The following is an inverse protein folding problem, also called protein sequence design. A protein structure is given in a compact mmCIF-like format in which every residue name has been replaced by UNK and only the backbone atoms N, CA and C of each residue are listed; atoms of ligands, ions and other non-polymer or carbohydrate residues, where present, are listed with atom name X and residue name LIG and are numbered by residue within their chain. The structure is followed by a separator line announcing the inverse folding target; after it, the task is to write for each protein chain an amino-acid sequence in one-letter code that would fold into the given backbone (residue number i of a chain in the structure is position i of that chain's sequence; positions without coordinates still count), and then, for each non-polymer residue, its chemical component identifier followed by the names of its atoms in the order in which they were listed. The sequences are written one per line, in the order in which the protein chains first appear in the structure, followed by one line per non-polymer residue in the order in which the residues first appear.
data_IF_750991081261
#
_entry.id   IF_750991081261
#
_cell.length_a   1.000
_cell.length_b   1.000
_cell.length_c   1.000
_cell.angle_alpha   90.00
_cell.angle_beta   90.00
_cell.angle_gamma   90.00
#
_symmetry.space_group_name_H-M   'P 1'
#
loop_
_entity.id
_entity.type
_entity.pdbx_description
1 polymer ?
#
# COMPACT_ATOMS: atom_id res chain seq x y z
N UNK A 1 29.92 -7.98 0.31
CA UNK A 1 28.74 -6.51 0.73
C UNK A 1 28.24 -6.35 -0.59
N UNK A 2 26.81 -6.21 0.18
CA UNK A 2 25.38 -6.33 -0.42
C UNK A 2 25.42 -4.45 -0.38
N UNK A 3 25.07 -3.70 -1.20
CA UNK A 3 25.56 -2.01 -1.39
C UNK A 3 24.07 -1.91 -1.36
N UNK A 4 23.20 -1.04 -0.14
CA UNK A 4 21.93 -0.15 -0.70
C UNK A 4 21.01 -0.19 -1.81
N UNK A 5 20.07 -0.81 -1.74
CA UNK A 5 19.34 -0.17 -3.12
C UNK A 5 19.13 1.05 -3.09
N UNK A 6 19.63 1.16 -4.12
CA UNK A 6 19.18 2.66 -4.78
C UNK A 6 18.18 3.34 -4.67
N UNK A 7 18.22 5.15 -4.03
CA UNK A 7 17.22 5.67 -3.98
C UNK A 7 16.76 6.63 -5.51
N UNK A 8 15.40 6.67 -5.51
CA UNK A 8 15.12 7.76 -6.38
C UNK A 8 15.51 9.11 -6.93
N UNK A 9 16.45 9.33 -5.54
CA UNK A 9 17.50 10.62 -6.15
C UNK A 9 18.88 9.86 -6.27
N UNK A 10 19.30 9.04 -6.46
CA UNK A 10 20.63 8.50 -6.99
C UNK A 10 20.42 8.65 -8.73
N UNK A 11 21.32 9.37 -8.76
CA UNK A 11 20.92 10.10 -10.77
C UNK A 11 21.10 8.53 -11.47
N UNK A 12 21.80 7.85 -11.28
CA UNK A 12 21.67 6.69 -11.90
C UNK A 12 21.42 5.41 -11.59
N UNK A 13 20.03 5.40 -10.66
CA UNK A 13 19.50 4.39 -10.00
C UNK A 13 18.57 3.36 -11.43
N UNK A 14 18.61 3.62 -12.49
CA UNK A 14 17.93 3.44 -13.69
C UNK A 14 18.96 2.33 -14.53
N UNK A 15 20.31 2.95 -14.19
CA UNK A 15 21.47 1.77 -15.00
C UNK A 15 21.69 0.37 -13.83
N UNK A 16 20.79 0.42 -13.06
CA UNK A 16 20.58 -1.22 -12.08
C UNK A 16 19.39 -2.29 -12.57
N UNK A 17 18.49 -1.24 -13.88
CA UNK A 17 17.33 -1.62 -13.98
C UNK A 17 17.66 -3.10 -14.97
N UNK A 18 17.05 -4.34 -14.18
CA UNK A 18 17.35 -5.61 -15.30
C UNK A 18 16.83 -5.13 -16.57
N UNK A 19 15.78 -4.24 -16.90
CA UNK A 19 14.75 -4.42 -18.28
C UNK A 19 16.39 -3.83 -19.03
N UNK A 20 17.44 -3.23 -18.71
CA UNK A 20 18.35 -2.92 -20.03
C UNK A 20 19.26 -3.85 -20.44
N UNK A 21 19.02 -4.67 -19.85
CA UNK A 21 20.29 -6.25 -19.61
C UNK A 21 19.96 -6.53 -21.32
N UNK A 22 20.99 -7.13 -22.26
CA UNK A 22 20.83 -7.49 -22.99
C UNK A 22 20.25 -8.52 -24.10
N UNK A 23 19.82 -9.69 -22.83
CA UNK A 23 19.07 -10.41 -23.26
C UNK A 23 17.26 -10.21 -22.68
N UNK A 24 17.40 -9.18 -22.41
CA UNK A 24 15.86 -8.85 -22.30
C UNK A 24 15.10 -7.95 -23.52
N UNK A 25 14.15 -8.06 -24.02
CA UNK A 25 13.95 -7.37 -25.20
C UNK A 25 12.54 -5.97 -24.76
N UNK A 26 13.47 -4.57 -24.86
CA UNK A 26 11.89 -3.80 -24.42
C UNK A 26 10.92 -3.41 -24.93
N UNK A 27 10.27 -4.22 -25.74
CA UNK A 27 8.76 -4.35 -26.22
C UNK A 27 8.11 -5.31 -25.33
N UNK A 28 8.92 -5.97 -24.76
CA UNK A 28 8.04 -6.75 -23.60
C UNK A 28 7.33 -5.28 -22.57
N UNK A 29 8.18 -4.75 -22.35
CA UNK A 29 7.43 -3.48 -21.43
C UNK A 29 6.42 -2.36 -21.99
N UNK A 30 6.53 -2.42 -23.11
CA UNK A 30 5.95 -0.91 -23.96
C UNK A 30 5.29 -1.68 -24.78
N UNK A 31 3.37 -2.06 -24.89
CA UNK A 31 2.67 -2.49 -25.94
C UNK A 31 2.96 -1.78 -26.73
N UNK A 32 2.63 -2.68 -28.07
CA UNK A 32 2.05 -2.40 -29.14
C UNK A 32 0.83 -2.09 -29.59
N UNK A 33 -0.09 -1.55 -30.16
CA UNK A 33 -1.65 -1.85 -30.30
C UNK A 33 -2.40 -2.71 -31.15
N UNK A 34 -2.91 -3.20 -30.25
CA UNK A 34 -3.98 -4.40 -31.41
C UNK A 34 -3.17 -5.65 -30.66
N UNK A 35 -2.62 -5.82 -29.69
CA UNK A 35 -2.54 -7.42 -29.30
C UNK A 35 -3.90 -8.19 -28.80
N UNK A 36 -3.64 -9.69 -28.76
CA UNK A 36 -5.12 -10.72 -28.09
C UNK A 36 -4.63 -10.29 -26.69
N UNK A 37 -6.01 -10.62 -25.86
CA UNK A 37 -5.94 -10.69 -24.43
C UNK A 37 -5.07 -11.87 -24.01
N UNK A 38 -4.55 -12.65 -24.61
CA UNK A 38 -4.17 -14.14 -24.48
C UNK A 38 -2.36 -13.60 -24.25
N UNK A 39 -1.87 -13.03 -25.27
CA UNK A 39 -0.78 -12.59 -25.62
C UNK A 39 -0.52 -11.44 -24.81
N UNK A 40 -0.96 -10.49 -24.67
CA UNK A 40 -1.03 -9.56 -23.41
C UNK A 40 -0.60 -9.64 -22.40
N UNK A 41 -1.58 -10.97 -21.83
CA UNK A 41 -1.66 -11.42 -19.91
C UNK A 41 -0.16 -12.00 -20.61
N UNK A 42 0.31 -12.85 -21.50
CA UNK A 42 1.72 -13.64 -21.12
C UNK A 42 2.72 -12.79 -21.37
N UNK A 43 2.95 -11.84 -22.04
CA UNK A 43 3.56 -10.35 -21.84
C UNK A 43 3.65 -10.05 -20.75
N UNK A 44 2.98 -9.00 -20.11
CA UNK A 44 2.37 -8.77 -18.76
C UNK A 44 3.03 -9.43 -17.91
N UNK A 45 2.75 -11.16 -17.76
CA UNK A 45 3.01 -11.67 -16.78
C UNK A 45 4.65 -12.11 -17.08
N UNK A 46 5.31 -12.41 -18.06
CA UNK A 46 6.84 -12.34 -18.36
C UNK A 46 7.69 -11.07 -17.60
N UNK A 47 6.83 -9.52 -18.56
CA UNK A 47 7.64 -8.30 -17.66
C UNK A 47 8.08 -8.58 -16.16
N UNK A 48 6.47 -8.72 -15.51
CA UNK A 48 6.45 -8.32 -13.93
C UNK A 48 7.59 -9.70 -13.97
N UNK A 49 8.14 -10.95 -14.09
CA UNK A 49 8.55 -12.00 -13.61
C UNK A 49 10.17 -11.10 -14.01
N UNK A 50 10.55 -10.11 -14.43
CA UNK A 50 11.65 -9.59 -14.79
C UNK A 50 11.96 -8.36 -13.35
N UNK A 51 10.78 -7.90 -13.65
CA UNK A 51 10.65 -6.62 -12.37
C UNK A 51 10.43 -7.55 -10.49
N UNK A 52 10.60 -8.68 -10.81
CA UNK A 52 10.29 -9.12 -9.53
C UNK A 52 12.13 -9.52 -8.95
N UNK A 53 12.79 -9.59 -9.71
CA UNK A 53 13.95 -9.66 -9.33
C UNK A 53 14.88 -8.57 -9.58
N UNK A 54 14.54 -7.22 -9.97
CA UNK A 54 14.96 -6.52 -10.15
C UNK A 54 15.61 -5.41 -9.04
N UNK A 55 16.53 -4.98 -8.71
CA UNK A 55 16.88 -4.36 -7.72
C UNK A 55 16.44 -3.33 -7.09
N UNK A 56 15.77 -2.13 -8.71
CA UNK A 56 15.63 -0.88 -8.36
C UNK A 56 14.37 -1.12 -8.66
N UNK A 57 13.13 -2.04 -8.33
CA UNK A 57 11.54 -2.27 -8.56
C UNK A 57 11.07 -1.40 -7.71
N UNK A 58 11.27 -1.30 -6.79
CA UNK A 58 10.61 -0.30 -5.44
C UNK A 58 10.58 1.02 -6.07
N UNK A 59 11.83 1.57 -6.25
CA UNK A 59 12.47 3.04 -6.94
C UNK A 59 11.29 3.25 -7.93
N UNK A 60 11.53 2.18 -9.09
CA UNK A 60 11.08 2.35 -10.86
C UNK A 60 9.52 2.57 -10.11
N UNK A 61 9.08 1.65 -9.40
CA UNK A 61 7.43 2.25 -9.08
C UNK A 61 7.27 2.93 -8.82
N UNK A 62 7.82 3.93 -7.65
CA UNK A 62 8.01 5.07 -6.93
C UNK A 62 8.05 6.55 -8.15
N UNK A 63 9.05 6.39 -8.73
CA UNK A 63 9.16 7.08 -10.13
C UNK A 63 8.02 7.14 -10.92
N UNK A 64 7.47 5.51 -11.05
CA UNK A 64 6.67 5.83 -12.13
C UNK A 64 5.65 6.10 -11.53
N UNK A 65 4.73 6.49 -10.60
CA UNK A 65 3.83 6.93 -9.74
C UNK A 65 3.88 8.21 -9.35
N UNK A 66 4.93 8.75 -9.14
CA UNK A 66 4.98 10.25 -8.84
C UNK A 66 5.04 10.57 -10.02
N UNK A 67 5.51 10.83 -11.55
CA UNK A 67 5.90 11.32 -12.49
C UNK A 67 4.56 11.12 -13.69
N UNK A 68 3.53 10.02 -12.87
CA UNK A 68 2.27 9.22 -13.75
C UNK A 68 2.89 9.11 -15.53
N UNK A 69 3.88 7.96 -15.24
CA UNK A 69 4.07 7.59 -16.34
C UNK A 69 2.75 6.60 -17.19
N UNK A 70 2.79 7.20 -18.57
CA UNK A 70 1.61 7.14 -19.01
C UNK A 70 1.31 5.54 -19.57
N UNK A 71 2.48 4.68 -20.34
CA UNK A 71 2.35 3.74 -20.59
C UNK A 71 3.39 2.45 -20.02
N UNK A 72 3.25 1.25 -20.69
CA UNK A 72 3.94 0.47 -20.19
C UNK A 72 4.00 -0.41 -18.85
N UNK A 73 4.89 -1.57 -18.31
CA UNK A 73 5.33 -1.94 -17.24
C UNK A 73 6.63 -1.23 -16.54
N UNK A 74 6.22 -0.62 -15.11
CA UNK A 74 7.24 -0.36 -14.49
C UNK A 74 7.28 -0.82 -12.31
N UNK A 75 8.40 -0.53 -12.68
CA UNK A 75 8.88 -1.56 -11.07
C UNK A 75 7.37 -2.36 -11.15
N UNK A 76 6.96 -3.49 -12.22
CA UNK A 76 5.94 -4.88 -12.09
C UNK A 76 4.71 -4.38 -11.92
N UNK A 77 4.60 -2.86 -12.08
CA UNK A 77 2.85 -2.72 -12.56
C UNK A 77 2.54 -2.07 -13.46
N UNK A 78 1.44 -2.98 -14.20
CA UNK A 78 0.62 -2.26 -15.54
C UNK A 78 0.48 -0.91 -15.22
N UNK A 79 0.20 0.41 -16.13
CA UNK A 79 -0.69 1.21 -16.12
C UNK A 79 -2.03 1.04 -15.21
N UNK A 80 -2.71 0.05 -15.56
CA UNK A 80 -4.01 0.10 -14.99
C UNK A 80 -4.38 -0.58 -13.72
N UNK A 81 -2.88 -1.10 -13.04
CA UNK A 81 -2.30 -1.40 -11.71
C UNK A 81 -2.12 -0.13 -10.79
N UNK A 82 -0.85 0.83 -11.43
CA UNK A 82 -0.79 1.96 -10.62
C UNK A 82 -2.42 2.77 -11.01
N UNK A 83 -2.61 3.44 -12.11
CA UNK A 83 -3.66 3.55 -11.85
C UNK A 83 -4.89 3.49 -10.65
N UNK A 84 -4.82 2.22 -10.20
CA UNK A 84 -5.72 1.44 -9.01
C UNK A 84 -5.07 2.01 -7.85
N UNK A 85 -3.77 2.17 -7.81
CA UNK A 85 -2.80 2.54 -6.43
C UNK A 85 -2.98 3.96 -6.36
N UNK A 86 -2.96 4.92 -7.58
CA UNK A 86 -3.51 6.40 -7.35
C UNK A 86 -5.04 6.65 -6.84
N UNK A 87 -5.55 5.51 -7.29
CA UNK A 87 -6.94 5.68 -7.00
C UNK A 87 -7.60 5.80 -5.43
N UNK A 88 -7.90 7.03 -5.20
CA UNK A 88 -8.09 7.12 -3.55
C UNK A 88 -9.50 6.03 -3.39
N UNK A 89 -8.85 5.22 -2.28
CA UNK A 89 -9.96 4.05 -1.95
C UNK A 89 -11.28 4.81 -1.79
N UNK A 90 -12.58 4.51 -2.34
CA UNK A 90 -13.99 5.35 -1.82
C UNK A 90 -13.78 5.28 0.57
N UNK A 91 -13.81 6.40 0.59
CA UNK A 91 -13.64 6.43 2.18
C UNK A 91 -14.95 5.56 2.20
N UNK A 92 -14.59 4.45 3.61
CA UNK A 92 -16.10 3.45 3.91
C UNK A 92 -17.25 4.82 4.16
N UNK A 93 -18.49 4.57 3.87
CA UNK A 93 -19.34 5.09 3.94
C UNK A 93 -20.18 5.11 5.56
N UNK A 94 -20.08 6.18 6.00
CA UNK A 94 -20.21 6.29 7.06
C UNK A 94 -21.75 6.51 7.89
N UNK A 95 -22.44 5.23 7.48
CA UNK A 95 -23.58 5.31 7.99
C UNK A 95 -24.03 5.83 9.72
N UNK A 96 -25.40 5.71 10.06
CA UNK A 96 -25.33 6.57 11.48
C UNK A 96 -24.98 5.18 12.45
N UNK A 97 -25.60 4.31 12.11
CA UNK A 97 -25.13 2.68 12.69
C UNK A 97 -23.42 2.10 13.33
N UNK A 98 -22.83 3.12 11.94
CA UNK A 98 -21.50 2.65 12.29
C UNK A 98 -21.00 3.99 13.28
N UNK A 99 -21.75 5.18 13.08
CA UNK A 99 -21.31 6.03 13.88
C UNK A 99 -21.21 5.56 15.57
N UNK A 100 -22.45 5.38 15.55
CA UNK A 100 -22.80 4.85 16.67
C UNK A 100 -22.23 3.58 17.35
N UNK A 101 -21.45 2.79 16.39
CA UNK A 101 -20.32 2.15 16.82
C UNK A 101 -18.69 2.53 17.58
N UNK A 102 -18.99 3.85 16.63
CA UNK A 102 -17.88 4.33 17.29
C UNK A 102 -17.80 5.55 18.47
N UNK A 103 -18.98 5.96 18.20
CA UNK A 103 -19.07 6.21 19.71
C UNK A 103 -19.02 5.33 21.00
N UNK A 104 -20.00 3.94 21.05
CA UNK A 104 -20.19 2.86 21.54
C UNK A 104 -19.05 2.73 22.12
N UNK A 105 -17.89 2.35 21.50
CA UNK A 105 -16.47 2.32 21.88
C UNK A 105 -15.90 2.88 22.41
N UNK A 106 -15.94 4.28 22.30
CA UNK A 106 -15.23 5.81 22.81
C UNK A 106 -16.00 6.11 24.42
N UNK A 107 -17.12 5.75 24.27
CA UNK A 107 -18.53 5.55 25.60
C UNK A 107 -17.53 4.67 26.52
N UNK A 108 -16.72 3.66 26.17
CA UNK A 108 -16.08 2.70 26.99
C UNK A 108 -16.46 0.70 26.42
N UNK A 109 -17.08 0.69 25.87
CA UNK A 109 -18.02 -0.73 25.17
C UNK A 109 -16.57 -1.36 24.61
N UNK A 110 -15.88 -3.04 24.92
CA UNK A 110 -15.12 -3.42 24.14
C UNK A 110 -15.97 -3.29 23.26
N UNK A 111 -15.12 -3.98 22.46
CA UNK A 111 -15.32 -4.47 20.16
C UNK A 111 -16.09 -5.59 20.22
N UNK A 112 -16.16 -6.46 21.65
CA UNK A 112 -16.75 -7.67 21.67
C UNK A 112 -18.00 -7.08 22.38
N UNK A 113 -18.48 -6.50 23.12
CA UNK A 113 -19.64 -6.10 23.42
C UNK A 113 -20.68 -5.31 22.16
N UNK A 114 -19.85 -4.63 21.28
CA UNK A 114 -20.50 -3.78 20.50
C UNK A 114 -20.75 -5.21 19.29
N UNK A 115 -20.26 -6.36 19.14
CA UNK A 115 -20.25 -6.93 18.02
C UNK A 115 -21.69 -7.53 18.79
N UNK A 116 -21.65 -7.88 20.18
CA UNK A 116 -22.84 -8.54 20.76
C UNK A 116 -24.24 -7.99 20.46
N UNK A 117 -24.37 -6.35 20.24
CA UNK A 117 -25.16 -5.58 20.69
C UNK A 117 -25.73 -4.99 19.51
N UNK A 118 -24.70 -5.44 18.02
CA UNK A 118 -25.23 -4.71 16.82
C UNK A 118 -25.43 -6.53 16.00
N UNK A 119 -25.20 -7.52 16.18
CA UNK A 119 -25.11 -8.64 15.85
C UNK A 119 -24.61 -8.81 14.55
N UNK A 120 -23.00 -7.97 14.78
CA UNK A 120 -22.58 -8.29 13.72
C UNK A 120 -21.37 -8.84 14.13
N UNK A 121 -20.10 -9.55 13.12
CA UNK A 121 -19.27 -10.52 13.74
C UNK A 121 -18.26 -9.49 14.14
N UNK A 122 -17.43 -9.88 15.00
CA UNK A 122 -15.96 -8.81 15.59
C UNK A 122 -15.20 -7.98 14.68
N UNK A 123 -15.07 -9.22 13.57
CA UNK A 123 -14.27 -8.58 12.24
C UNK A 123 -14.61 -7.48 11.74
N UNK A 124 -15.96 -7.00 11.53
CA UNK A 124 -16.72 -6.32 11.25
C UNK A 124 -16.56 -5.04 12.05
N UNK A 125 -17.02 -5.38 13.26
CA UNK A 125 -16.94 -4.02 14.22
C UNK A 125 -15.53 -3.39 14.10
N UNK A 126 -14.30 -4.09 14.17
CA UNK A 126 -13.35 -3.92 14.65
C UNK A 126 -12.99 -2.86 12.65
N UNK A 127 -13.32 -3.64 11.91
CA UNK A 127 -13.10 -2.93 10.80
C UNK A 127 -13.87 -1.20 10.44
N UNK A 128 -14.92 -1.66 11.25
CA UNK A 128 -15.75 -0.07 11.07
C UNK A 128 -14.95 1.32 11.89
N UNK A 129 -14.29 0.52 13.20
CA UNK A 129 -13.65 1.58 13.84
C UNK A 129 -12.75 2.36 13.78
N UNK A 130 -11.67 1.22 13.00
CA UNK A 130 -10.17 1.61 11.84
C UNK A 130 -10.58 2.41 11.39
N UNK A 131 -11.65 2.12 10.26
CA UNK A 131 -12.55 2.87 9.22
C UNK A 131 -13.04 4.66 9.62
N UNK A 132 -13.93 4.47 11.29
CA UNK A 132 -14.11 5.76 11.71
C UNK A 132 -12.85 6.23 12.29
N UNK A 133 -11.39 6.14 12.10
CA UNK A 133 -10.34 6.84 12.45
C UNK A 133 -9.99 6.54 14.11
N UNK A 134 -10.74 5.22 14.68
CA UNK A 134 -10.42 5.06 15.90
C UNK A 134 -9.35 4.54 16.36
N UNK A 135 -8.56 4.68 17.53
CA UNK A 135 -7.05 3.85 17.52
C UNK A 135 -7.95 2.72 18.93
N UNK A 136 -8.06 1.81 18.27
CA UNK A 136 -8.33 0.71 19.49
C UNK A 136 -7.41 0.85 20.57
N UNK A 137 -7.86 0.77 21.55
CA UNK A 137 -7.42 0.49 23.43
C UNK A 137 -6.35 -0.63 23.05
N UNK A 138 -4.86 -0.75 23.68
CA UNK A 138 -4.30 -1.86 23.53
C UNK A 138 -4.97 -2.79 24.43
N UNK A 139 -4.50 -3.85 24.19
CA UNK A 139 -4.81 -5.25 25.04
C UNK A 139 -4.08 -4.92 26.03
N UNK A 140 -4.34 -5.42 27.21
CA UNK A 140 -4.26 -4.86 28.83
C UNK A 140 -2.80 -5.22 28.49
N UNK A 141 -2.07 -4.66 28.55
CA UNK A 141 -0.45 -4.62 29.03
C UNK A 141 0.65 -3.53 28.79
N UNK A 142 -0.04 -2.44 28.28
CA UNK A 142 1.03 -1.32 27.87
C UNK A 142 0.12 0.34 28.57
N UNK A 143 0.47 0.23 30.06
CA UNK A 143 -0.05 1.28 30.23
C UNK A 143 0.89 2.25 29.86
N UNK A 144 0.31 4.08 29.81
CA UNK A 144 1.22 5.20 29.26
C UNK A 144 2.20 5.24 30.26
N UNK A 145 3.57 4.96 29.88
CA UNK A 145 4.63 5.97 29.96
C UNK A 145 4.19 7.17 30.72
N UNK A 146 4.06 7.25 31.62
CA UNK A 146 4.12 8.72 32.15
C UNK A 146 5.52 9.35 32.07
N UNK A 147 5.58 9.83 31.01
CA UNK A 147 7.03 10.63 31.40
C UNK A 147 6.98 11.29 32.30
N UNK A 148 8.36 11.47 33.34
CA UNK A 148 8.70 11.95 34.23
C UNK A 148 8.80 13.91 34.00
N UNK A 149 7.99 14.10 35.33
CA UNK A 149 7.86 15.74 35.13
C UNK A 149 9.61 16.25 35.15
N UNK A 150 10.20 17.17 34.20
CA UNK A 150 11.53 17.82 34.32
C UNK A 150 10.60 18.64 35.40
N UNK A 151 11.70 18.40 36.74
CA UNK A 151 11.78 19.40 37.67
C UNK A 151 13.14 20.08 37.33
N UNK A 152 12.71 21.53 37.44
CA UNK A 152 13.98 22.22 37.40
C UNK A 152 14.76 22.29 39.35
N UNK A 153 16.13 22.31 38.83
CA UNK A 153 17.06 23.00 40.20
C UNK A 153 18.70 22.36 40.03
N UNK A 154 18.86 23.68 39.09
CA UNK A 154 20.53 24.14 40.22
C UNK A 154 20.85 25.68 39.00
#
# INVERSE_FOLDING_TARGET
MQSPPPDIHDAHWQMYGRCRHASVDPELFFPCDRELRSVRRMREQQAKSICRRCPVAAVCLTYALQTRQPYGIWGGATEIERRREERPKPAPVMTPERAQLAAGYQAGASIRDLATASGAPYSAVRRILLAAGVTLRPCCGAGPQAAPPHGSDA
#
